data_IF_439306361670
#
_entry.id   IF_439306361670
#
_cell.length_a   1.000
_cell.length_b   1.000
_cell.length_c   1.000
_cell.angle_alpha   90.00
_cell.angle_beta   90.00
_cell.angle_gamma   90.00
#
_symmetry.space_group_name_H-M   'P 1'
#
loop_
_entity.id
_entity.type
_entity.pdbx_description
1 polymer ?
#
# COMPACT_ATOMS: atom_id res chain seq x y z
N UNK A 1 -15.50 34.87 -9.52
CA UNK A 1 -15.91 33.45 -9.50
C UNK A 1 -14.56 32.57 -9.02
N UNK A 2 -14.76 31.72 -7.93
CA UNK A 2 -13.87 31.00 -7.59
C UNK A 2 -12.98 29.84 -8.32
N UNK A 3 -11.71 29.81 -8.89
CA UNK A 3 -10.81 29.13 -9.54
C UNK A 3 -11.15 27.86 -8.72
N UNK A 4 -11.36 26.64 -9.46
CA UNK A 4 -11.34 25.37 -8.79
C UNK A 4 -10.05 24.89 -9.28
N UNK A 5 -8.98 25.26 -7.94
CA UNK A 5 -7.69 24.75 -7.99
C UNK A 5 -7.50 22.98 -8.25
N UNK A 6 -7.19 22.25 -9.39
CA UNK A 6 -7.24 20.84 -9.62
C UNK A 6 -6.47 20.51 -8.83
N UNK A 7 -6.56 19.48 -8.15
CA UNK A 7 -5.69 18.73 -7.33
C UNK A 7 -4.70 18.17 -8.15
N UNK A 8 -2.94 19.13 -7.90
CA UNK A 8 -2.24 17.73 -8.24
C UNK A 8 -1.54 17.26 -9.31
N UNK A 9 -0.95 18.18 -10.57
CA UNK A 9 -0.35 17.58 -11.33
C UNK A 9 1.08 16.31 -10.58
N UNK A 10 0.94 15.26 -11.37
CA UNK A 10 1.94 14.56 -10.64
C UNK A 10 2.29 13.68 -12.02
N UNK A 11 1.89 13.96 -13.42
CA UNK A 11 2.29 13.40 -14.74
C UNK A 11 3.58 13.78 -14.60
N UNK A 12 4.93 13.43 -13.43
CA UNK A 12 6.15 13.68 -13.62
C UNK A 12 6.90 12.31 -13.67
N UNK A 13 6.22 11.23 -13.64
CA UNK A 13 7.14 9.73 -13.80
C UNK A 13 6.91 9.20 -15.16
N UNK A 14 8.41 9.41 -16.04
CA UNK A 14 8.14 8.59 -17.38
C UNK A 14 7.61 6.73 -16.91
N UNK A 15 6.28 6.66 -16.60
CA UNK A 15 5.81 5.27 -16.73
C UNK A 15 6.23 4.66 -15.60
N UNK A 16 7.36 5.35 -14.55
CA UNK A 16 7.59 4.45 -13.83
C UNK A 16 6.74 4.33 -12.41
N UNK A 17 6.82 2.97 -11.66
CA UNK A 17 5.40 2.53 -10.77
C UNK A 17 6.10 3.17 -9.33
N UNK A 18 4.88 3.89 -8.85
CA UNK A 18 4.62 4.57 -7.72
C UNK A 18 4.83 3.69 -6.25
N UNK A 19 4.94 4.55 -5.47
CA UNK A 19 4.57 3.67 -3.96
C UNK A 19 3.85 3.24 -3.93
N UNK A 20 2.21 3.81 -4.11
CA UNK A 20 1.53 3.28 -3.53
C UNK A 20 0.71 2.25 -4.29
N UNK A 21 1.50 2.45 -5.76
CA UNK A 21 0.92 1.25 -6.54
C UNK A 21 1.87 -0.24 -6.30
N UNK A 22 2.64 -0.04 -5.70
CA UNK A 22 3.85 -0.72 -5.70
C UNK A 22 2.97 -1.83 -4.17
N UNK A 23 2.57 -0.83 -2.90
CA UNK A 23 1.91 -1.50 -1.81
C UNK A 23 0.29 -2.03 -1.90
N UNK A 24 0.02 -1.58 -2.71
CA UNK A 24 -1.21 -1.90 -3.19
C UNK A 24 -0.70 -3.45 -4.10
N UNK A 25 0.38 -3.67 -4.83
CA UNK A 25 0.04 -5.15 -5.54
C UNK A 25 0.60 -5.87 -4.70
N UNK A 26 1.39 -5.53 -3.46
CA UNK A 26 1.89 -6.46 -2.67
C UNK A 26 0.58 -6.88 -1.68
N UNK A 27 -0.53 -6.05 -1.07
CA UNK A 27 -1.65 -6.06 -0.86
C UNK A 27 -2.69 -6.86 -1.49
N UNK A 28 -2.26 -7.14 -2.63
CA UNK A 28 -3.31 -8.04 -3.33
C UNK A 28 -2.68 -9.45 -3.69
N UNK A 29 -1.65 -9.51 -2.83
CA UNK A 29 -0.49 -11.25 -3.25
C UNK A 29 -0.70 -11.68 -2.27
N UNK A 30 -1.03 -13.11 -1.75
CA UNK A 30 -0.80 -13.91 -0.49
C UNK A 30 0.15 -14.24 -0.38
N UNK A 31 1.57 -14.14 -1.03
CA UNK A 31 3.28 -14.94 -0.96
C UNK A 31 3.64 -13.51 0.28
N UNK A 32 3.16 -12.40 0.08
CA UNK A 32 3.62 -11.04 0.72
C UNK A 32 2.70 -10.97 1.95
N UNK A 33 1.49 -11.69 2.59
CA UNK A 33 0.82 -11.26 3.36
C UNK A 33 1.52 -11.14 4.82
N UNK A 34 2.33 -12.19 4.79
CA UNK A 34 3.20 -11.87 6.09
C UNK A 34 4.04 -10.41 6.36
N UNK A 35 4.19 -10.17 5.00
CA UNK A 35 4.97 -8.87 5.44
C UNK A 35 4.35 -7.61 5.36
N UNK A 36 2.86 -7.48 5.01
CA UNK A 36 1.98 -6.51 4.65
C UNK A 36 0.36 -6.65 4.61
N UNK A 37 -0.42 -6.28 5.11
CA UNK A 37 -1.62 -7.14 4.90
C UNK A 37 -2.89 -5.85 5.25
N UNK A 38 -4.05 -6.16 4.90
CA UNK A 38 -5.30 -5.51 5.15
C UNK A 38 -5.04 -5.62 6.41
N UNK A 39 -6.25 -5.24 7.53
CA UNK A 39 -6.43 -4.90 9.06
C UNK A 39 -7.62 -5.69 8.93
N UNK A 40 -8.89 -5.17 7.62
CA UNK A 40 -10.09 -5.36 7.76
C UNK A 40 -10.51 -4.39 8.31
N UNK A 41 -9.93 -3.22 8.38
CA UNK A 41 -11.00 -1.94 9.23
C UNK A 41 -10.98 -1.42 8.08
N UNK A 42 -11.81 -0.58 7.33
CA UNK A 42 -11.57 -0.01 6.38
C UNK A 42 -11.12 -0.15 5.05
N UNK A 43 -10.38 0.58 4.83
CA UNK A 43 -9.06 0.60 4.12
C UNK A 43 -7.74 0.51 4.76
N UNK A 44 -7.42 0.56 6.30
CA UNK A 44 -6.69 0.48 7.04
C UNK A 44 -5.86 -0.89 6.16
N UNK A 45 -4.10 -0.89 5.92
CA UNK A 45 -3.65 -2.09 6.08
C UNK A 45 -1.79 -1.39 7.00
N UNK A 46 -1.76 -2.59 7.65
CA UNK A 46 -0.64 -2.41 8.42
C UNK A 46 0.81 -3.03 7.61
N UNK A 47 1.70 -2.56 7.92
CA UNK A 47 3.69 -3.13 7.70
C UNK A 47 3.74 -4.10 8.76
N UNK A 48 3.50 -5.34 8.42
CA UNK A 48 3.59 -6.40 9.62
C UNK A 48 5.28 -6.71 9.50
N UNK A 49 6.40 -6.32 8.42
CA UNK A 49 7.40 -6.39 8.74
C UNK A 49 8.01 -5.00 7.70
N UNK A 50 8.25 -3.93 8.42
CA UNK A 50 8.41 -2.67 7.78
C UNK A 50 10.08 -2.98 6.80
N UNK A 51 10.87 -3.18 7.17
CA UNK A 51 12.13 -3.21 6.79
C UNK A 51 11.98 -4.43 5.14
N UNK A 52 11.37 -5.65 5.23
CA UNK A 52 11.26 -6.22 4.44
C UNK A 52 10.74 -5.14 3.24
N UNK A 53 9.71 -4.91 3.55
CA UNK A 53 9.16 -3.96 2.32
C UNK A 53 9.17 -3.12 2.16
N UNK A 54 10.69 -2.38 2.87
CA UNK A 54 11.52 -1.48 2.25
C UNK A 54 12.19 -1.76 1.48
N UNK A 55 12.45 -3.06 1.55
CA UNK A 55 13.64 -3.82 0.75
C UNK A 55 13.38 -3.89 -0.31
N UNK A 56 11.96 -4.57 0.14
CA UNK A 56 11.32 -5.54 -1.64
C UNK A 56 11.17 -3.90 -2.74
N UNK A 57 10.68 -2.42 -1.99
CA UNK A 57 10.71 -1.03 -2.56
C UNK A 57 11.96 -0.66 -3.43
N UNK A 58 13.43 -1.31 -2.29
CA UNK A 58 14.04 -0.97 -3.28
C UNK A 58 14.69 -1.77 -4.20
N UNK A 59 14.54 -3.11 -3.67
CA UNK A 59 14.45 -3.50 -5.17
C UNK A 59 13.55 -3.35 -6.35
N UNK A 60 12.55 -2.92 -6.48
CA UNK A 60 11.36 -2.79 -7.21
C UNK A 60 11.91 -1.26 -8.15
N UNK A 61 12.88 -0.61 -7.49
CA UNK A 61 13.47 0.79 -7.99
C UNK A 61 15.01 1.00 -8.28
N UNK A 62 15.51 -0.13 -7.79
CA UNK A 62 16.77 -0.48 -7.80
C UNK A 62 17.92 0.78 -7.09
N UNK A 63 16.95 0.49 -5.93
CA UNK A 63 17.30 1.78 -4.76
C UNK A 63 17.70 0.79 -3.73
N UNK A 64 19.54 0.15 -3.04
CA UNK A 64 19.60 -1.00 -2.76
C UNK A 64 19.96 -0.37 -1.18
N UNK A 65 19.99 1.07 -0.57
CA UNK A 65 20.34 2.25 0.41
C UNK A 65 18.46 2.05 0.75
N UNK A 66 17.52 1.23 0.22
CA UNK A 66 15.94 1.79 0.96
C UNK A 66 15.91 1.11 2.03
N UNK A 67 15.04 1.95 2.59
CA UNK A 67 15.05 1.07 4.36
C UNK A 67 13.76 1.82 5.16
N UNK A 68 13.18 1.46 5.80
CA UNK A 68 11.72 2.06 6.64
C UNK A 68 11.63 3.36 6.68
N UNK A 69 12.77 3.88 6.94
CA UNK A 69 12.87 5.58 7.11
C UNK A 69 12.79 6.42 5.95
N UNK A 70 13.51 6.16 5.21
CA UNK A 70 13.13 6.33 3.65
C UNK A 70 11.75 6.52 3.42
N UNK A 71 11.50 4.90 3.28
CA UNK A 71 9.90 4.74 2.67
C UNK A 71 8.91 5.22 3.54
N UNK A 72 8.98 5.40 4.88
CA UNK A 72 7.97 6.27 5.52
C UNK A 72 7.85 7.31 5.20
N UNK A 73 8.98 8.20 5.33
CA UNK A 73 9.74 9.66 4.40
C UNK A 73 8.54 9.75 3.28
N UNK A 74 8.78 9.12 2.06
CA UNK A 74 8.05 8.99 1.18
C UNK A 74 6.22 8.99 1.20
N UNK A 75 5.74 7.95 2.52
CA UNK A 75 4.98 7.72 2.67
C UNK A 75 3.82 9.31 2.94
N UNK A 76 5.25 10.48 4.05
CA UNK A 76 4.13 11.07 4.26
C UNK A 76 4.30 12.41 3.11
N UNK A 77 4.46 12.06 1.97
CA UNK A 77 4.00 13.12 0.77
C UNK A 77 2.63 12.65 0.07
N UNK A 78 2.01 11.71 0.55
CA UNK A 78 0.69 11.48 0.53
C UNK A 78 -0.45 11.85 1.11
N UNK A 79 0.16 12.04 2.53
CA UNK A 79 -1.20 12.41 3.31
C UNK A 79 -1.31 14.08 3.63
N UNK A 80 -1.33 15.03 2.57
CA UNK A 80 -1.64 16.00 2.04
C UNK A 80 -2.60 16.33 0.72
N UNK A 81 -2.74 14.25 0.39
CA UNK A 81 -3.75 14.42 -0.65
C UNK A 81 -4.30 13.29 -0.79
N UNK A 82 -5.44 12.71 -1.17
CA UNK A 82 -6.44 11.42 -1.42
C UNK A 82 -5.79 10.74 -1.79
N UNK A 83 -4.53 9.85 -1.56
CA UNK A 83 -4.22 8.59 -1.78
C UNK A 83 -3.91 7.86 -0.40
N UNK A 84 -3.35 7.93 0.42
CA UNK A 84 -2.70 7.55 1.82
C UNK A 84 -2.47 8.50 2.90
N UNK A 85 -3.12 7.92 3.86
CA UNK A 85 -3.10 8.43 5.25
C UNK A 85 -2.39 7.96 6.34
N UNK A 86 -1.74 8.81 7.40
CA UNK A 86 -1.33 8.09 8.04
C UNK A 86 -2.83 7.81 9.51
N UNK A 87 -2.89 6.34 9.72
CA UNK A 87 -3.62 6.07 11.47
C UNK A 87 -2.86 6.71 12.37
N UNK A 88 -2.96 7.28 13.17
CA UNK A 88 -2.54 7.91 14.18
C UNK A 88 -2.78 7.20 15.52
N UNK A 89 -1.83 6.52 16.74
CA UNK A 89 -1.72 5.88 17.50
C UNK A 89 -1.12 4.45 17.41
N UNK A 90 -1.47 3.96 15.91
CA UNK A 90 -0.97 2.94 15.72
C UNK A 90 0.13 2.77 14.99
N UNK A 91 1.12 1.77 15.11
CA UNK A 91 2.18 1.33 14.75
C UNK A 91 2.52 1.30 13.02
N UNK A 92 2.69 1.73 12.15
CA UNK A 92 3.03 0.63 10.96
C UNK A 92 1.70 0.35 10.08
N UNK A 93 0.71 1.54 10.92
CA UNK A 93 -0.95 1.22 10.47
C UNK A 93 -0.89 2.58 9.21
N UNK A 94 -1.26 2.41 8.77
CA UNK A 94 -1.75 3.27 7.09
C UNK A 94 -2.90 3.70 6.67
N UNK A 95 -3.82 3.81 5.95
CA UNK A 95 -4.97 3.93 5.04
C UNK A 95 -4.97 4.67 3.70
N UNK A 96 -5.37 3.63 2.89
CA UNK A 96 -5.83 3.93 1.75
C UNK A 96 -7.06 4.88 1.22
N UNK A 97 -6.64 6.23 1.33
CA UNK A 97 -8.22 7.53 1.23
C UNK A 97 -9.06 7.35 0.02
N UNK A 98 -8.24 6.89 -1.31
CA UNK A 98 -8.86 7.26 -2.32
C UNK A 98 -9.92 5.85 -2.23
N UNK A 99 -10.97 5.98 -3.48
CA UNK A 99 -12.01 5.27 -4.09
C UNK A 99 -11.02 3.82 -4.64
N UNK A 100 -10.43 2.61 -4.08
CA UNK A 100 -10.14 1.43 -4.58
C UNK A 100 -10.79 0.67 -5.80
N UNK A 101 -12.21 0.52 -5.25
CA UNK A 101 -13.63 0.22 -5.88
C UNK A 101 -13.03 1.07 -7.07
N UNK A 102 -13.42 2.11 -7.66
CA UNK A 102 -13.30 2.73 -9.02
C UNK A 102 -11.77 2.65 -9.76
N UNK A 103 -10.82 2.45 -8.80
CA UNK A 103 -9.31 2.01 -9.32
C UNK A 103 -9.25 0.53 -10.13
N UNK A 104 -9.72 -0.33 -9.30
CA UNK A 104 -9.02 -1.55 -9.32
C UNK A 104 -10.62 -2.71 -9.47
N UNK A 105 -11.23 -1.81 -9.27
CA UNK A 105 -12.56 -2.67 -9.25
C UNK A 105 -13.19 -3.68 -7.96
N UNK A 106 -11.98 -3.57 -7.06
CA UNK A 106 -12.09 -3.90 -5.72
C UNK A 106 -12.05 -3.31 -4.48
N UNK A 107 -12.96 -3.27 -3.45
CA UNK A 107 -12.44 -2.67 -2.24
C UNK A 107 -11.68 -3.28 -1.53
N UNK A 108 -11.07 -2.59 -0.32
CA UNK A 108 -10.30 -3.16 0.42
C UNK A 108 -10.65 -4.18 1.73
N UNK A 109 -11.73 -4.61 1.97
CA UNK A 109 -12.39 -5.55 2.36
C UNK A 109 -12.77 -7.08 0.95
N UNK A 110 -13.26 -6.38 0.05
CA UNK A 110 -12.94 -8.08 -0.89
C UNK A 110 -11.86 -8.29 -0.98
N UNK A 111 -10.32 -7.64 -1.13
CA UNK A 111 -9.37 -7.71 -1.52
C UNK A 111 -8.87 -8.26 0.06
N UNK A 112 -8.84 -8.11 0.82
CA UNK A 112 -8.18 -8.57 2.24
C UNK A 112 -9.28 -10.06 2.30
N UNK A 113 -10.44 -10.58 2.16
CA UNK A 113 -10.94 -11.91 1.78
C UNK A 113 -10.56 -12.42 1.07
N UNK A 114 -10.46 -12.18 -0.18
CA UNK A 114 -9.54 -13.13 -1.35
C UNK A 114 -8.10 -13.13 -0.90
N UNK A 115 -7.49 -12.38 -0.44
CA UNK A 115 -6.06 -12.58 -0.22
C UNK A 115 -5.73 -13.69 1.48
N UNK A 116 -6.63 -13.17 2.10
CA UNK A 116 -6.33 -13.89 2.97
C UNK A 116 -7.03 -16.04 2.55
N UNK A 117 -8.12 -15.97 1.83
CA UNK A 117 -8.72 -17.43 1.28
C UNK A 117 -7.59 -18.06 0.21
N UNK A 118 -6.86 -17.78 -0.25
CA UNK A 118 -6.12 -17.79 -1.06
C UNK A 118 -4.71 -17.94 0.17
N UNK A 119 -4.07 -17.57 0.89
CA UNK A 119 -3.51 -17.68 1.87
C UNK A 119 -3.04 -18.74 2.64
N UNK A 120 -4.45 -18.77 3.21
CA UNK A 120 -4.99 -20.21 4.24
C UNK A 120 -5.01 -21.45 3.12
N UNK A 121 -5.65 -21.43 2.39
CA UNK A 121 -5.08 -22.74 1.34
C UNK A 121 -4.39 -23.30 0.74
N UNK A 122 -2.91 -22.08 1.18
CA UNK A 122 -1.66 -22.44 0.28
C UNK A 122 -0.94 -22.99 1.47
N UNK A 123 -1.29 -22.28 2.96
CA UNK A 123 -0.42 -22.89 4.44
C UNK A 123 -1.33 -24.28 4.49
N UNK A 124 -2.74 -24.20 4.64
CA UNK A 124 -2.94 -25.43 4.48
C UNK A 124 -3.16 -27.00 3.64
N UNK A 125 -2.33 -26.50 2.83
CA UNK A 125 -1.97 -27.84 1.94
C UNK A 125 -0.32 -27.77 2.07
N UNK A 126 0.48 -27.32 3.43
CA UNK A 126 1.73 -27.64 3.63
C UNK A 126 1.90 -28.38 4.62
N UNK A 127 0.54 -28.82 5.00
CA UNK A 127 0.40 -29.66 6.52
C UNK A 127 -0.69 -30.75 5.93
#
# INVERSE_FOLDING_TARGET
SPTVVSPGNRSGNNGQIQLWQFLLELLTDADYREFIQWTGFESEFKLCNPEMVAQLWGQRKNKPTMNYEKLSRALRYYYDGDMIAKVHGKRFVYKFVCDLKSIIGYDALELNDLVREVYDKRKGSLY
#
